data_IF_362073039531
#
_entry.id   IF_362073039531
#
_cell.length_a   1.000
_cell.length_b   1.000
_cell.length_c   1.000
_cell.angle_alpha   90.00
_cell.angle_beta   90.00
_cell.angle_gamma   90.00
#
_symmetry.space_group_name_H-M   'P 1'
#
loop_
_entity.id
_entity.type
_entity.pdbx_description
1 polymer ?
#
# COMPACT_ATOMS: atom_id res chain seq x y z
N UNK A 1 15.60 -12.99 -15.06
CA UNK A 1 15.41 -12.61 -14.36
C UNK A 1 14.72 -11.94 -14.59
N UNK A 2 15.03 -11.86 -14.28
CA UNK A 2 14.47 -11.84 -13.94
C UNK A 2 14.10 -10.77 -13.39
N UNK A 3 14.02 -11.10 -13.67
CA UNK A 3 13.51 -10.28 -12.89
C UNK A 3 13.12 -9.77 -13.10
N UNK A 4 12.41 -9.39 -13.38
CA UNK A 4 12.18 -9.01 -13.21
C UNK A 4 12.02 -8.75 -13.00
N UNK A 5 11.75 -8.98 -12.94
CA UNK A 5 11.37 -8.68 -12.65
C UNK A 5 11.04 -8.20 -12.07
N UNK A 6 11.29 -7.71 -11.51
CA UNK A 6 10.65 -7.24 -10.60
C UNK A 6 10.74 -6.30 -10.32
N UNK A 7 10.57 -6.05 -11.00
CA UNK A 7 9.93 -5.44 -10.79
C UNK A 7 9.15 -5.38 -11.53
N UNK A 8 9.15 -5.51 -11.86
CA UNK A 8 7.75 -6.15 -12.13
C UNK A 8 7.15 -6.85 -10.99
N UNK A 9 8.19 -7.03 -10.06
CA UNK A 9 7.84 -7.61 -8.94
C UNK A 9 7.20 -6.37 -7.86
N UNK A 10 6.22 -6.25 -7.80
CA UNK A 10 5.47 -5.39 -6.84
C UNK A 10 5.53 -6.08 -5.45
N UNK A 11 6.31 -5.35 -4.70
CA UNK A 11 6.55 -5.52 -3.24
C UNK A 11 5.18 -5.69 -2.62
N UNK A 12 5.18 -6.62 -1.58
CA UNK A 12 3.84 -7.06 -0.74
C UNK A 12 4.25 -6.69 0.99
N UNK A 13 3.33 -5.60 1.09
CA UNK A 13 3.67 -4.82 2.11
C UNK A 13 2.37 -5.50 3.56
N UNK A 14 3.12 -5.45 4.67
CA UNK A 14 2.32 -5.48 5.96
C UNK A 14 1.75 -4.46 6.11
N UNK A 15 1.17 -3.76 7.63
CA UNK A 15 0.26 -2.94 7.31
C UNK A 15 1.72 -1.78 7.94
N UNK A 16 2.31 -2.29 9.28
CA UNK A 16 3.30 -1.42 9.65
C UNK A 16 4.51 -1.04 8.09
N UNK A 17 4.70 -1.73 7.34
CA UNK A 17 5.36 -1.39 6.68
C UNK A 17 5.25 -0.02 5.32
N UNK A 18 3.35 -0.21 5.27
CA UNK A 18 2.96 0.47 4.50
C UNK A 18 2.62 1.76 5.51
N UNK A 19 2.04 1.66 6.39
CA UNK A 19 2.46 3.08 7.30
C UNK A 19 3.72 3.71 7.21
N UNK A 20 4.45 2.81 7.45
CA UNK A 20 6.03 3.68 7.59
C UNK A 20 6.42 4.09 6.28
N UNK A 21 6.30 3.70 5.07
CA UNK A 21 6.54 3.95 3.80
C UNK A 21 5.39 5.47 3.24
N UNK A 22 4.45 5.11 4.18
CA UNK A 22 3.41 6.44 3.81
C UNK A 22 3.37 7.82 4.87
N UNK A 23 4.25 7.07 6.07
CA UNK A 23 4.58 8.38 7.17
C UNK A 23 3.57 8.37 7.65
N UNK A 24 2.06 7.81 8.27
CA UNK A 24 1.00 7.99 8.74
C UNK A 24 0.89 7.07 9.85
N UNK A 25 -0.17 7.37 10.42
CA UNK A 25 -0.65 6.60 11.55
C UNK A 25 -1.30 5.59 11.35
N UNK A 26 -1.39 4.38 12.36
CA UNK A 26 -2.08 2.85 11.92
C UNK A 26 -3.58 3.19 11.51
N UNK A 27 -4.30 3.94 12.65
CA UNK A 27 -5.84 4.19 12.57
C UNK A 27 -5.96 5.09 11.19
N UNK A 28 -4.87 6.20 10.34
CA UNK A 28 -5.43 6.55 9.32
C UNK A 28 -5.16 5.93 8.07
N UNK A 29 -4.32 5.37 8.31
CA UNK A 29 -3.80 3.97 7.05
C UNK A 29 -5.32 3.23 7.32
N UNK A 30 -5.83 2.63 8.14
CA UNK A 30 -6.75 1.78 8.46
C UNK A 30 -8.15 2.49 7.62
N UNK A 31 -8.10 3.69 8.00
CA UNK A 31 -9.53 4.84 7.70
C UNK A 31 -9.56 4.65 6.33
N UNK A 32 -7.74 5.17 5.60
CA UNK A 32 -7.72 4.73 3.85
C UNK A 32 -8.18 3.51 3.28
N UNK A 33 -7.94 2.66 3.97
CA UNK A 33 -8.31 1.31 3.58
C UNK A 33 -9.79 0.77 3.30
N UNK A 34 -10.57 1.46 4.46
CA UNK A 34 -11.99 1.24 4.33
C UNK A 34 -12.79 2.32 3.42
N UNK A 35 -12.12 3.77 3.45
CA UNK A 35 -12.51 4.14 2.41
C UNK A 35 -12.38 4.15 0.77
N UNK A 36 -11.30 2.75 0.94
CA UNK A 36 -11.05 2.58 -0.45
C UNK A 36 -10.24 3.15 -1.24
N UNK A 37 -9.35 4.46 -0.46
CA UNK A 37 -8.38 5.05 -0.93
C UNK A 37 -7.20 4.44 -1.39
N UNK A 38 -6.92 3.41 -0.35
CA UNK A 38 -5.89 2.42 -0.64
C UNK A 38 -6.43 1.19 -0.76
N UNK A 39 -5.94 0.22 -2.01
CA UNK A 39 -6.38 -1.11 -2.41
C UNK A 39 -5.71 -1.90 -1.28
N UNK A 40 -6.06 -2.67 -0.74
CA UNK A 40 -5.29 -3.40 0.09
C UNK A 40 -6.11 -4.95 0.15
N UNK A 41 -5.73 -5.79 0.47
CA UNK A 41 -6.30 -7.05 0.56
C UNK A 41 -6.55 -7.64 2.06
N UNK A 42 -7.93 -7.80 2.53
CA UNK A 42 -7.16 -8.14 4.20
C UNK A 42 -7.13 -9.69 4.26
N UNK A 43 -5.90 -10.05 4.62
CA UNK A 43 -5.56 -11.61 4.53
C UNK A 43 -5.32 -11.81 6.03
N UNK A 44 -5.89 -12.63 6.49
CA UNK A 44 -5.81 -13.25 7.43
C UNK A 44 -6.19 -12.52 8.82
N UNK A 45 -5.48 -11.76 9.86
CA UNK A 45 -5.72 -10.66 10.87
C UNK A 45 -4.94 -9.20 10.50
N UNK A 46 -4.80 -8.90 8.74
CA UNK A 46 -3.95 -8.12 8.23
C UNK A 46 -4.60 -7.72 7.44
N UNK A 47 -3.32 -6.68 7.00
CA UNK A 47 -3.93 -6.02 5.54
C UNK A 47 -2.14 -6.49 5.03
N UNK A 48 -2.87 -6.77 3.70
CA UNK A 48 -1.20 -6.27 2.87
C UNK A 48 -1.66 -5.73 1.51
N UNK A 49 -0.80 -4.66 0.92
CA UNK A 49 -0.97 -4.06 0.03
C UNK A 49 -0.06 -4.02 -0.77
N UNK A 50 -0.10 -3.99 -1.97
CA UNK A 50 1.28 -3.54 -3.07
C UNK A 50 1.69 -2.23 -2.70
N UNK A 51 3.27 -2.37 -3.18
CA UNK A 51 3.47 -1.04 -3.38
C UNK A 51 3.24 0.00 -4.46
N UNK A 52 2.77 -0.60 -5.24
CA UNK A 52 2.75 -0.10 -6.34
C UNK A 52 1.46 0.74 -6.29
N UNK A 53 0.04 0.23 -5.09
CA UNK A 53 -1.21 0.70 -4.88
C UNK A 53 -0.62 2.16 -3.86
N UNK A 54 0.37 2.25 -2.74
CA UNK A 54 1.07 2.99 -2.25
C UNK A 54 1.57 4.51 -3.06
N UNK A 55 1.92 4.05 -4.32
CA UNK A 55 2.61 5.03 -4.91
C UNK A 55 1.80 5.74 -5.42
N UNK A 56 0.30 4.78 -6.22
CA UNK A 56 -0.65 5.67 -6.69
C UNK A 56 -1.27 6.29 -6.04
N UNK A 57 -1.66 5.98 -4.97
CA UNK A 57 -2.73 6.93 -3.70
C UNK A 57 -1.41 7.98 -3.45
N UNK A 58 0.04 7.70 -3.30
CA UNK A 58 0.38 9.28 -3.26
C UNK A 58 0.44 10.04 -4.41
N UNK A 59 -0.04 9.63 -5.68
CA UNK A 59 0.45 9.85 -6.69
C UNK A 59 -1.51 10.97 -6.65
N UNK A 60 -2.30 10.33 -6.68
CA UNK A 60 -3.34 10.79 -6.59
C UNK A 60 -3.88 11.73 -5.70
N UNK A 61 -3.39 11.71 -4.22
CA UNK A 61 -3.75 12.72 -3.32
C UNK A 61 -2.78 14.20 -3.79
N UNK A 62 -1.32 13.88 -4.18
CA UNK A 62 -0.61 14.97 -4.83
C UNK A 62 -1.04 15.63 -6.29
N UNK A 63 -1.50 14.72 -7.07
CA UNK A 63 -1.29 15.31 -8.67
C UNK A 63 -3.08 15.57 -8.57
N UNK A 64 -4.01 15.59 -7.87
CA UNK A 64 -5.07 16.26 -8.05
C UNK A 64 -5.46 17.36 -7.07
#
# INVERSE_FOLDING_TARGET
MENDLNEKEDAVLITREACHYLRISRPTYVKYLYMGRIKGTKAGKGWRVLKSELDRFLKGENGN
#
